data_IF_339087299944
#
_entry.id   IF_339087299944
#
_cell.length_a   1.000
_cell.length_b   1.000
_cell.length_c   1.000
_cell.angle_alpha   90.00
_cell.angle_beta   90.00
_cell.angle_gamma   90.00
#
_symmetry.space_group_name_H-M   'P 1'
#
loop_
_entity.id
_entity.type
_entity.pdbx_description
1 polymer ?
#
# COMPACT_ATOMS: atom_id res chain seq x y z
N UNK A 1 13.19 -3.67 6.06
CA UNK A 1 12.45 -3.30 6.69
C UNK A 1 12.03 -2.66 8.10
N UNK A 2 13.33 -1.86 8.58
CA UNK A 2 13.50 -0.75 9.39
C UNK A 2 12.76 0.86 8.95
N UNK A 3 12.69 1.62 7.94
CA UNK A 3 12.05 2.40 7.68
C UNK A 3 10.39 2.42 7.49
N UNK A 4 9.87 1.40 6.65
CA UNK A 4 8.83 0.95 6.83
C UNK A 4 7.94 1.42 8.76
N UNK A 5 8.58 0.84 8.91
CA UNK A 5 7.78 0.74 11.12
C UNK A 5 7.93 1.87 11.59
N UNK A 6 9.15 2.80 11.25
CA UNK A 6 9.08 4.05 11.71
C UNK A 6 8.52 4.56 10.72
N UNK A 7 7.61 4.57 9.72
CA UNK A 7 6.82 5.73 9.18
C UNK A 7 5.19 5.27 9.17
N UNK A 8 5.15 4.24 9.76
CA UNK A 8 3.96 3.30 10.12
C UNK A 8 3.56 4.13 11.24
N UNK A 9 4.71 4.44 12.23
CA UNK A 9 4.25 4.63 13.71
C UNK A 9 4.63 6.24 14.20
N UNK A 10 4.83 6.78 13.09
CA UNK A 10 5.38 8.00 12.90
C UNK A 10 4.03 9.32 13.68
N UNK A 11 3.11 8.59 12.58
CA UNK A 11 2.08 9.53 12.99
C UNK A 11 0.83 8.86 13.98
N UNK A 12 1.68 8.29 14.71
CA UNK A 12 0.60 7.50 15.77
C UNK A 12 1.28 8.01 17.68
N UNK A 13 0.43 8.63 18.28
CA UNK A 13 0.93 8.87 19.83
C UNK A 13 1.68 7.65 20.44
N UNK A 14 2.36 7.85 21.37
CA UNK A 14 3.50 6.97 21.84
C UNK A 14 2.73 6.01 22.75
N UNK A 15 1.25 6.66 23.49
CA UNK A 15 0.97 5.35 23.79
C UNK A 15 0.14 4.36 23.24
N UNK A 16 -0.20 4.96 22.21
CA UNK A 16 -0.86 3.47 20.98
C UNK A 16 -0.16 3.50 20.20
N UNK A 17 0.90 4.16 19.80
CA UNK A 17 2.12 3.58 18.46
C UNK A 17 2.38 2.55 17.68
N UNK A 18 2.50 1.27 18.78
CA UNK A 18 3.04 -0.24 18.76
C UNK A 18 1.84 -0.70 18.07
N UNK A 19 0.40 -0.37 18.81
CA UNK A 19 -1.18 -1.46 18.44
C UNK A 19 -1.42 -0.70 17.20
N UNK A 20 -1.78 1.00 16.94
CA UNK A 20 -2.29 1.64 15.72
C UNK A 20 -1.14 1.08 14.60
N UNK A 21 0.27 0.81 14.76
CA UNK A 21 0.88 0.50 13.42
C UNK A 21 0.70 -1.09 13.24
N UNK A 22 0.66 -1.61 13.70
CA UNK A 22 0.22 -3.40 13.97
C UNK A 22 -0.96 -3.42 12.84
N UNK A 23 -2.37 -2.46 13.81
CA UNK A 23 -3.67 -2.44 13.32
C UNK A 23 -3.83 -2.47 11.56
N UNK A 24 -2.50 -0.66 11.37
CA UNK A 24 -2.65 -0.44 10.19
C UNK A 24 -1.88 -1.33 9.43
N UNK A 25 -1.11 -2.60 9.85
CA UNK A 25 -0.49 -3.28 8.98
C UNK A 25 -1.23 -4.54 8.73
N UNK A 26 -1.89 -4.98 9.85
CA UNK A 26 -2.55 -6.20 9.40
C UNK A 26 -4.01 -5.76 8.80
N UNK A 27 -4.59 -5.00 8.67
CA UNK A 27 -5.87 -4.25 7.73
C UNK A 27 -5.12 -3.77 6.49
N UNK A 28 -4.27 -2.71 6.26
CA UNK A 28 -3.93 -2.35 5.16
C UNK A 28 -3.00 -4.13 4.41
N UNK A 29 -2.80 -5.03 4.95
CA UNK A 29 -1.94 -6.02 4.11
C UNK A 29 -3.41 -6.75 3.63
N UNK A 30 -3.93 -7.17 4.35
CA UNK A 30 -5.25 -7.74 4.34
C UNK A 30 -6.35 -7.66 2.94
N UNK A 31 -6.61 -6.06 3.45
CA UNK A 31 -7.42 -5.14 2.57
C UNK A 31 -6.55 -4.90 0.79
N UNK A 32 -5.29 -4.88 1.10
CA UNK A 32 -4.47 -4.72 -0.29
C UNK A 32 -3.80 -5.90 -1.15
N UNK A 33 -3.82 -7.17 -0.27
CA UNK A 33 -3.39 -8.42 -0.45
C UNK A 33 -4.90 -9.28 -1.24
N UNK A 34 -5.39 -8.93 -0.28
CA UNK A 34 -7.58 -9.48 -1.17
C UNK A 34 -8.05 -8.91 -1.96
N UNK A 35 -7.72 -7.81 -2.36
CA UNK A 35 -8.29 -7.00 -3.61
C UNK A 35 -7.33 -7.26 -4.52
N UNK A 36 -5.84 -7.06 -4.50
CA UNK A 36 -4.79 -6.85 -5.35
C UNK A 36 -5.02 -8.11 -6.47
N UNK A 37 -4.95 -9.29 -6.45
CA UNK A 37 -5.51 -10.67 -6.91
C UNK A 37 -6.40 -10.86 -7.55
N UNK A 38 -7.62 -10.48 -7.08
CA UNK A 38 -8.85 -9.76 -7.56
C UNK A 38 -8.72 -9.74 -8.79
N UNK A 39 -8.61 -8.29 -8.37
CA UNK A 39 -8.31 -7.87 -9.71
C UNK A 39 -7.50 -8.22 -10.34
N UNK A 40 -6.63 -8.12 -10.59
CA UNK A 40 -5.43 -9.04 -11.25
C UNK A 40 -6.05 -10.07 -12.23
N UNK A 41 -6.75 -11.41 -11.47
CA UNK A 41 -7.50 -12.22 -12.42
C UNK A 41 -8.79 -12.03 -12.98
N UNK A 42 -9.19 -11.11 -12.13
CA UNK A 42 -10.58 -10.53 -13.00
C UNK A 42 -10.33 -9.56 -14.30
N UNK A 43 -8.69 -9.04 -14.40
CA UNK A 43 -8.36 -8.35 -15.73
C UNK A 43 -7.21 -9.63 -16.51
N UNK A 44 -7.27 -10.26 -15.79
CA UNK A 44 -6.55 -11.47 -16.74
C UNK A 44 -7.38 -12.23 -17.81
N UNK A 45 -8.61 -12.74 -17.00
CA UNK A 45 -9.70 -13.40 -17.67
C UNK A 45 -10.82 -12.79 -18.49
N UNK A 46 -10.52 -11.46 -18.78
CA UNK A 46 -11.96 -10.36 -18.91
C UNK A 46 -10.87 -9.78 -20.49
N UNK A 47 -9.67 -9.15 -20.35
CA UNK A 47 -8.87 -8.49 -21.46
C UNK A 47 -7.47 -9.00 -21.96
N UNK A 48 -7.26 -9.97 -21.43
CA UNK A 48 -5.42 -10.40 -21.54
C UNK A 48 -4.53 -9.96 -20.66
N UNK A 49 -3.63 -10.84 -20.36
CA UNK A 49 -2.24 -10.35 -19.72
C UNK A 49 -1.71 -9.27 -20.16
N UNK A 50 -1.35 -8.39 -21.03
CA UNK A 50 -1.28 -6.84 -20.91
C UNK A 50 -1.88 -5.68 -20.04
N UNK A 51 -2.92 -6.22 -19.75
CA UNK A 51 -3.80 -5.58 -18.67
C UNK A 51 -3.42 -5.76 -16.97
N UNK A 52 -3.25 -6.79 -16.86
CA UNK A 52 -2.65 -6.80 -15.69
C UNK A 52 -0.96 -6.46 -15.43
N UNK A 53 0.01 -6.26 -16.35
CA UNK A 53 0.70 -5.16 -16.71
C UNK A 53 0.47 -3.69 -16.63
N UNK A 54 -0.44 -3.09 -17.38
CA UNK A 54 -0.82 -1.73 -17.19
C UNK A 54 -1.41 -1.78 -15.94
N UNK A 55 -2.36 -2.84 -14.91
CA UNK A 55 -2.40 -2.24 -13.68
C UNK A 55 -1.66 -2.08 -12.60
N UNK A 56 -0.68 -3.27 -12.85
CA UNK A 56 0.88 -3.10 -11.99
C UNK A 56 1.53 -1.61 -12.24
N UNK A 57 1.88 -1.18 -13.49
CA UNK A 57 2.53 -0.37 -13.65
C UNK A 57 1.52 1.53 -13.11
N UNK A 58 0.37 1.41 -13.22
CA UNK A 58 -0.39 2.28 -12.44
C UNK A 58 -0.37 1.90 -10.98
N UNK A 59 -0.26 0.82 -10.43
CA UNK A 59 0.08 0.60 -8.85
C UNK A 59 1.18 1.50 -8.85
N UNK A 60 2.40 0.64 -8.94
CA UNK A 60 3.57 1.82 -9.29
C UNK A 60 3.97 3.24 -9.30
N UNK A 61 2.97 3.64 -10.02
CA UNK A 61 3.13 5.09 -10.80
C UNK A 61 1.74 5.85 -9.22
N UNK A 62 0.81 5.32 -8.84
CA UNK A 62 0.26 5.59 -7.68
C UNK A 62 1.33 5.35 -6.29
N UNK A 63 1.83 4.38 -6.34
CA UNK A 63 3.17 4.22 -5.25
C UNK A 63 4.33 5.73 -5.32
N UNK A 64 4.61 5.97 -6.52
CA UNK A 64 5.42 6.75 -6.65
C UNK A 64 5.18 8.24 -6.32
N UNK A 65 3.30 8.65 -7.09
CA UNK A 65 2.63 10.13 -6.33
C UNK A 65 2.81 9.80 -4.72
N UNK A 66 2.07 8.63 -4.17
CA UNK A 66 2.23 8.88 -3.01
C UNK A 66 3.41 9.44 -1.89
N UNK A 67 4.70 8.89 -2.24
CA UNK A 67 5.21 8.91 -1.60
C UNK A 67 6.44 10.59 -2.03
N UNK A 68 5.75 10.88 -3.10
CA UNK A 68 5.89 12.47 -3.51
C UNK A 68 4.73 13.03 -2.98
N UNK A 69 3.64 13.06 -2.84
CA UNK A 69 3.40 13.59 -1.43
C UNK A 69 3.35 13.41 -0.13
N UNK A 70 3.82 12.68 0.52
CA UNK A 70 4.75 11.79 1.56
C UNK A 70 5.77 12.64 2.42
N UNK A 71 6.05 13.53 1.12
CA UNK A 71 7.86 14.46 1.45
C UNK A 71 7.46 15.98 1.74
N UNK A 72 6.26 16.29 1.99
CA UNK A 72 5.88 17.80 2.28
C UNK A 72 5.41 17.57 3.56
N UNK A 73 5.05 16.68 5.22
CA UNK A 73 4.90 16.92 6.59
C UNK A 73 5.80 15.67 6.66
N UNK A 74 6.79 16.61 7.54
CA UNK A 74 7.39 15.14 8.63
C UNK A 74 8.49 14.96 8.24
N UNK A 75 9.55 15.64 7.83
CA UNK A 75 11.09 15.44 8.29
C UNK A 75 11.45 17.15 9.28
#
# INVERSE_FOLDING_TARGET
>A
YGPIGAALAAPFPTTVRYTGASMTFNLGGIFGASLAPYIATWLATHYSLDYVGYYLAASAVISLVCIRLSGREEV
#
